data_IF_625121918710
#
_entry.id   IF_625121918710
#
_cell.length_a   1.000
_cell.length_b   1.000
_cell.length_c   1.000
_cell.angle_alpha   90.00
_cell.angle_beta   90.00
_cell.angle_gamma   90.00
#
_symmetry.space_group_name_H-M   'P 1'
#
loop_
_entity.id
_entity.type
_entity.pdbx_description
1 polymer ?
#
# COMPACT_ATOMS: atom_id res chain seq x y z
N UNK A 1 3.76 14.38 12.96
CA UNK A 1 5.33 14.31 13.27
C UNK A 1 5.43 13.83 15.08
N UNK A 2 5.19 14.73 15.67
CA UNK A 2 5.04 14.83 17.18
C UNK A 2 3.81 13.84 17.78
N UNK A 3 2.70 13.43 17.13
CA UNK A 3 1.97 12.19 17.91
C UNK A 3 2.61 11.05 17.53
N UNK A 4 2.89 10.82 16.00
CA UNK A 4 3.66 9.68 15.83
C UNK A 4 4.71 8.95 16.37
N UNK A 5 5.89 10.33 16.94
CA UNK A 5 6.75 10.14 18.02
C UNK A 5 6.01 9.64 19.50
N UNK A 6 4.91 9.96 19.61
CA UNK A 6 4.73 9.44 20.92
C UNK A 6 4.20 8.06 21.09
N UNK A 7 3.29 8.11 19.88
CA UNK A 7 3.08 5.83 19.37
C UNK A 7 4.26 5.51 19.91
N UNK A 8 5.23 5.91 18.63
CA UNK A 8 6.76 5.11 18.39
C UNK A 8 7.19 4.90 20.07
N UNK A 9 7.44 6.19 20.80
CA UNK A 9 7.92 5.94 22.25
C UNK A 9 6.97 4.92 23.10
N UNK A 10 5.58 4.73 23.00
CA UNK A 10 5.48 4.10 23.57
C UNK A 10 5.05 2.93 23.24
N UNK A 11 5.81 2.52 22.03
CA UNK A 11 5.35 1.14 21.44
C UNK A 11 7.09 0.86 22.35
N UNK A 12 8.36 1.31 22.46
CA UNK A 12 9.34 1.57 23.11
C UNK A 12 9.16 1.05 24.33
N UNK A 13 8.14 2.00 25.43
CA UNK A 13 8.36 1.82 27.04
C UNK A 13 7.64 0.61 26.65
N UNK A 14 6.57 0.21 26.46
CA UNK A 14 6.15 -1.55 27.06
C UNK A 14 7.23 -2.70 26.79
N UNK A 15 8.29 -2.45 26.29
CA UNK A 15 9.06 -3.94 26.16
C UNK A 15 9.97 -3.85 27.55
N UNK A 16 10.18 -2.73 28.33
CA UNK A 16 11.25 -2.35 29.23
C UNK A 16 10.24 -2.27 30.61
N UNK A 17 9.68 -3.27 30.87
CA UNK A 17 8.98 -3.08 32.10
C UNK A 17 9.44 -3.79 33.33
N UNK A 18 10.42 -3.54 33.82
CA UNK A 18 11.23 -4.01 35.59
C UNK A 18 11.65 -2.91 36.53
N UNK A 19 10.56 -3.40 37.54
CA UNK A 19 10.90 -2.96 38.21
C UNK A 19 11.88 -1.86 39.25
N UNK A 20 10.82 -0.90 40.23
CA UNK A 20 10.70 -0.68 41.38
C UNK A 20 11.11 0.72 41.93
N UNK A 21 10.41 0.77 43.08
CA UNK A 21 10.94 1.85 44.44
C UNK A 21 10.51 3.00 44.20
N UNK A 22 9.65 3.62 44.37
CA UNK A 22 9.46 5.36 45.42
C UNK A 22 9.69 5.21 46.89
N UNK A 23 10.62 5.64 47.08
CA UNK A 23 10.21 6.38 48.30
C UNK A 23 11.20 8.04 48.03
N UNK A 24 10.81 9.29 48.54
CA UNK A 24 11.01 10.01 49.50
C UNK A 24 10.25 11.13 48.95
N UNK A 25 9.42 11.95 50.07
CA UNK A 25 8.92 12.91 50.37
C UNK A 25 9.77 14.17 50.78
N UNK A 26 9.95 15.22 49.72
CA UNK A 26 10.85 15.96 50.06
C UNK A 26 10.91 17.39 49.75
N UNK A 27 10.49 18.32 50.63
CA UNK A 27 10.07 20.03 50.11
C UNK A 27 10.87 20.62 49.09
N UNK A 28 10.59 21.28 48.12
CA UNK A 28 11.10 22.00 47.24
C UNK A 28 11.97 22.94 48.00
N UNK A 29 13.42 23.08 47.24
CA UNK A 29 14.34 24.25 47.77
C UNK A 29 14.54 24.87 46.16
N UNK A 30 14.21 26.25 46.62
CA UNK A 30 14.35 27.36 45.08
C UNK A 30 15.95 27.29 45.05
N UNK A 31 16.50 27.19 44.35
CA UNK A 31 17.85 27.20 43.27
C UNK A 31 17.18 28.08 42.47
N UNK A 32 17.47 29.52 42.33
CA UNK A 32 17.90 30.16 40.88
C UNK A 32 18.82 29.75 39.74
N UNK A 33 18.37 28.76 38.93
CA UNK A 33 20.01 29.16 37.64
C UNK A 33 19.28 28.92 36.79
N UNK A 34 19.72 29.81 35.52
CA UNK A 34 19.21 29.62 34.14
C UNK A 34 19.53 27.97 34.10
N UNK A 35 18.62 26.84 33.75
CA UNK A 35 18.59 25.88 33.00
C UNK A 35 17.85 25.52 31.93
N UNK A 36 17.56 26.59 31.05
CA UNK A 36 17.21 26.25 29.62
C UNK A 36 18.57 25.80 28.46
N UNK A 37 19.07 24.45 28.84
CA UNK A 37 19.39 23.62 28.28
C UNK A 37 18.27 22.72 27.50
N UNK A 38 17.50 23.23 26.66
CA UNK A 38 17.28 22.60 25.28
C UNK A 38 18.46 21.38 25.54
N UNK A 39 18.08 20.04 25.88
CA UNK A 39 18.28 18.77 25.13
C UNK A 39 17.42 18.91 23.71
N UNK A 40 18.48 19.58 23.10
CA UNK A 40 18.47 19.17 21.68
C UNK A 40 18.58 17.44 21.33
N UNK A 41 17.57 16.69 21.58
CA UNK A 41 17.57 15.39 21.11
C UNK A 41 17.85 15.38 19.38
N UNK A 42 19.26 15.06 19.51
CA UNK A 42 19.54 14.41 17.81
C UNK A 42 18.90 13.21 17.74
N UNK A 43 18.28 13.79 16.73
CA UNK A 43 17.06 12.15 15.87
C UNK A 43 18.68 11.22 16.02
N UNK A 44 18.34 9.88 16.90
CA UNK A 44 19.04 9.45 17.15
C UNK A 44 19.08 8.29 15.21
N UNK A 45 20.08 8.58 14.93
CA UNK A 45 19.70 7.84 13.13
C UNK A 45 19.84 6.14 13.62
N UNK A 46 18.33 5.56 12.90
CA UNK A 46 18.58 4.24 13.11
C UNK A 46 19.36 3.62 11.97
N UNK A 47 20.12 3.03 12.71
CA UNK A 47 21.81 2.49 12.14
C UNK A 47 21.08 0.86 11.65
N UNK A 48 21.16 0.25 10.32
CA UNK A 48 20.47 -0.89 10.66
C UNK A 48 21.10 -1.94 9.59
N UNK A 49 21.17 -3.38 10.22
CA UNK A 49 22.01 -4.29 9.02
C UNK A 49 20.71 -5.30 8.96
N UNK A 50 20.82 -5.57 7.38
CA UNK A 50 19.74 -5.93 6.79
C UNK A 50 20.08 -7.59 6.35
N UNK A 51 19.56 -8.24 6.89
CA UNK A 51 19.33 -9.69 6.61
C UNK A 51 18.85 -10.82 5.75
N UNK A 52 19.00 -11.75 5.25
CA UNK A 52 18.53 -12.44 4.16
C UNK A 52 18.89 -13.91 4.02
N UNK A 53 18.14 -14.75 4.01
CA UNK A 53 18.40 -16.37 3.83
C UNK A 53 17.72 -16.87 2.51
N UNK A 54 19.28 -16.79 1.69
CA UNK A 54 18.68 -17.16 -0.02
C UNK A 54 18.62 -18.77 0.51
N UNK A 55 17.02 -19.02 -0.24
CA UNK A 55 17.07 -20.90 -0.22
C UNK A 55 17.45 -21.83 -1.41
N UNK A 56 17.63 -21.00 -2.65
CA UNK A 56 17.96 -21.33 -3.56
C UNK A 56 18.61 -20.33 -4.15
N UNK A 57 19.26 -20.90 -5.85
CA UNK A 57 20.61 -20.59 -6.29
C UNK A 57 19.72 -19.95 -7.75
N UNK A 58 18.11 -20.04 -7.96
CA UNK A 58 17.42 -18.77 -8.33
C UNK A 58 17.09 -18.10 -7.48
N UNK A 59 16.94 -18.04 -6.48
CA UNK A 59 16.38 -16.52 -5.26
C UNK A 59 17.35 -15.67 -5.54
N UNK A 60 16.18 -14.42 -5.97
CA UNK A 60 16.84 -13.17 -6.35
C UNK A 60 17.04 -12.17 -4.89
N UNK A 61 17.45 -13.04 -3.84
CA UNK A 61 18.30 -12.54 -2.50
C UNK A 61 18.30 -10.66 -2.51
N UNK A 62 19.74 -10.75 -3.62
CA UNK A 62 20.52 -9.28 -3.28
C UNK A 62 19.30 -8.48 -3.94
N UNK A 63 18.56 -8.40 -5.23
CA UNK A 63 17.44 -7.51 -5.35
C UNK A 63 16.38 -7.49 -3.65
N UNK A 64 16.01 -8.88 -3.47
CA UNK A 64 15.03 -8.84 -2.11
C UNK A 64 15.73 -7.57 -0.85
N UNK A 65 17.24 -7.87 -1.00
CA UNK A 65 17.63 -6.67 -0.16
C UNK A 65 18.00 -5.73 -0.66
N UNK A 66 17.72 -5.12 -1.93
CA UNK A 66 17.95 -3.97 -2.23
C UNK A 66 16.75 -3.01 -1.82
N UNK A 67 15.33 -3.65 -2.45
CA UNK A 67 14.33 -3.03 -2.25
C UNK A 67 13.88 -3.17 -0.32
N UNK A 68 14.56 -3.92 0.32
CA UNK A 68 15.03 -4.04 1.74
C UNK A 68 15.42 -2.51 2.25
N UNK A 69 16.46 -2.05 1.54
CA UNK A 69 17.13 -0.52 2.05
C UNK A 69 15.82 0.10 1.43
N UNK A 70 15.97 0.04 0.35
CA UNK A 70 15.15 1.09 0.33
C UNK A 70 13.50 1.54 0.85
N UNK A 71 12.92 0.22 1.45
CA UNK A 71 12.43 -0.04 3.00
C UNK A 71 12.39 0.69 3.84
N UNK A 72 14.08 0.53 4.10
CA UNK A 72 14.57 0.83 5.34
C UNK A 72 14.86 2.51 5.39
N UNK A 73 15.10 2.77 4.42
CA UNK A 73 15.28 4.66 4.42
C UNK A 73 13.90 5.32 4.06
N UNK A 74 12.74 4.83 3.28
CA UNK A 74 11.58 5.34 3.32
C UNK A 74 11.23 5.47 4.75
N UNK A 75 11.36 4.60 5.71
CA UNK A 75 11.05 4.03 7.49
C UNK A 75 11.46 5.40 8.16
N UNK A 76 12.84 5.92 7.60
CA UNK A 76 13.71 6.55 8.38
C UNK A 76 14.91 5.76 8.93
N UNK A 77 15.15 4.63 8.58
CA UNK A 77 16.89 4.12 9.12
C UNK A 77 17.57 3.80 7.45
N UNK A 78 18.92 3.93 8.32
CA UNK A 78 20.30 3.45 7.30
C UNK A 78 20.71 2.14 7.31
N UNK A 79 20.23 1.14 5.92
CA UNK A 79 21.36 0.51 6.29
C UNK A 79 22.54 0.69 6.21
N UNK A 80 23.53 0.03 6.74
CA UNK A 80 24.76 0.15 7.03
C UNK A 80 25.55 -1.34 6.69
N UNK A 81 25.02 -2.25 6.85
CA UNK A 81 25.32 -3.72 6.00
C UNK A 81 24.21 -4.37 5.60
N UNK A 82 24.92 -5.88 5.38
CA UNK A 82 24.40 -6.80 4.55
C UNK A 82 24.46 -8.05 4.98
N UNK A 83 24.04 -9.10 5.41
CA UNK A 83 24.04 -10.37 6.16
C UNK A 83 23.50 -11.34 5.30
N UNK A 84 23.74 -11.92 4.17
CA UNK A 84 23.14 -13.44 3.57
C UNK A 84 23.84 -14.65 4.23
N UNK A 85 22.71 -15.22 4.10
CA UNK A 85 23.03 -17.13 4.54
C UNK A 85 22.43 -17.80 3.34
N UNK A 86 23.49 -18.71 3.06
CA UNK A 86 22.75 -19.76 2.12
C UNK A 86 22.31 -20.91 2.50
N UNK A 87 21.20 -21.36 2.56
CA UNK A 87 20.66 -22.80 3.32
C UNK A 87 19.54 -23.45 2.19
N UNK A 88 19.23 -24.48 2.46
CA UNK A 88 17.84 -25.11 1.66
C UNK A 88 16.51 -25.07 2.58
N UNK A 89 16.59 -24.62 3.92
CA UNK A 89 15.53 -24.08 4.53
C UNK A 89 16.14 -23.42 5.96
N UNK A 90 15.18 -22.10 6.00
CA UNK A 90 14.87 -20.98 7.13
C UNK A 90 14.84 -22.10 8.73
N UNK A 91 16.07 -21.02 9.33
CA UNK A 91 16.23 -21.95 10.42
C UNK A 91 14.73 -21.87 11.56
N UNK A 92 14.24 -23.04 12.10
CA UNK A 92 12.76 -22.55 12.79
C UNK A 92 12.51 -21.66 13.58
N UNK A 93 14.04 -22.47 14.39
CA UNK A 93 13.96 -21.03 15.87
C UNK A 93 14.83 -20.03 15.75
N UNK A 94 15.71 -19.84 15.16
CA UNK A 94 16.44 -18.12 15.07
C UNK A 94 16.57 -17.71 13.37
N UNK A 95 15.88 -18.15 12.74
CA UNK A 95 16.14 -17.68 11.08
C UNK A 95 17.26 -17.88 10.66
N UNK A 96 18.45 -17.66 11.50
CA UNK A 96 19.90 -17.99 10.82
C UNK A 96 20.21 -18.84 11.99
N UNK A 97 21.52 -19.94 11.08
CA UNK A 97 22.21 -20.84 12.05
C UNK A 97 23.41 -20.20 12.93
N UNK A 98 23.64 -20.73 14.51
CA UNK A 98 24.00 -20.06 15.67
C UNK A 98 25.41 -19.66 14.70
N UNK A 99 26.31 -20.30 13.73
CA UNK A 99 27.54 -19.26 13.63
C UNK A 99 27.12 -18.48 12.62
N UNK A 100 26.11 -18.17 12.10
CA UNK A 100 25.55 -16.53 11.10
C UNK A 100 25.42 -15.69 12.34
N UNK A 101 24.62 -16.33 13.82
CA UNK A 101 24.18 -14.99 14.58
C UNK A 101 25.65 -14.74 15.22
N UNK A 102 26.20 -15.64 15.46
CA UNK A 102 28.05 -15.12 15.72
C UNK A 102 28.45 -13.78 14.97
N UNK A 103 28.59 -13.87 13.40
CA UNK A 103 28.82 -13.12 13.00
C UNK A 103 28.20 -11.84 13.14
N UNK A 104 26.92 -12.32 13.16
CA UNK A 104 25.93 -11.01 12.77
C UNK A 104 26.24 -10.01 14.02
N UNK A 105 26.43 -10.69 15.29
CA UNK A 105 26.69 -10.02 16.69
C UNK A 105 27.82 -9.14 16.80
N UNK A 106 28.92 -9.86 15.74
CA UNK A 106 30.10 -9.25 15.67
C UNK A 106 30.01 -8.00 15.05
N UNK A 107 29.30 -8.09 13.71
CA UNK A 107 29.05 -6.79 12.79
C UNK A 107 28.00 -5.72 13.54
N UNK A 108 26.81 -6.32 13.62
CA UNK A 108 26.23 -5.26 15.13
C UNK A 108 27.45 -4.54 16.11
N UNK A 109 27.80 -5.34 16.52
CA UNK A 109 28.81 -4.17 17.42
C UNK A 109 29.83 -3.53 17.08
N UNK A 110 30.81 -4.26 15.82
CA UNK A 110 31.71 -3.63 15.26
C UNK A 110 30.84 -1.87 14.31
N UNK A 111 29.99 -2.24 13.60
CA UNK A 111 29.56 -1.16 13.11
C UNK A 111 28.50 0.03 13.95
N UNK A 112 28.42 -0.59 15.17
CA UNK A 112 27.65 0.38 16.08
C UNK A 112 26.30 0.06 15.33
N UNK A 113 25.51 -1.46 14.90
CA UNK A 113 23.95 -0.53 14.45
C UNK A 113 23.44 -0.65 15.94
N UNK A 114 21.92 -0.20 15.31
CA UNK A 114 21.12 -0.11 16.73
C UNK A 114 19.60 -0.94 16.29
N UNK A 115 19.99 -1.74 15.03
CA UNK A 115 18.83 -2.42 15.18
C UNK A 115 19.23 -3.67 13.87
N UNK A 116 18.73 -4.63 13.47
CA UNK A 116 18.48 -5.27 12.66
C UNK A 116 17.15 -5.96 11.85
N UNK A 117 17.36 -6.15 10.25
CA UNK A 117 16.07 -6.02 9.60
C UNK A 117 16.20 -7.52 8.56
N UNK A 118 15.01 -8.16 9.10
CA UNK A 118 15.11 -9.67 8.30
C UNK A 118 14.34 -9.45 6.86
N UNK A 119 14.47 -10.05 6.12
CA UNK A 119 14.00 -9.84 4.54
C UNK A 119 12.78 -10.54 4.93
N UNK A 120 12.53 -11.53 5.74
CA UNK A 120 11.42 -12.31 5.35
C UNK A 120 10.43 -11.88 6.92
N UNK A 121 8.88 -12.60 6.85
CA UNK A 121 8.30 -12.39 7.93
C UNK A 121 8.94 -13.28 9.07
N UNK A 122 9.06 -12.78 10.12
CA UNK A 122 9.27 -13.65 11.82
C UNK A 122 8.75 -14.58 12.15
N UNK A 123 8.97 -15.79 12.78
CA UNK A 123 7.98 -16.34 13.85
C UNK A 123 8.02 -15.12 14.80
N UNK A 124 7.44 -15.46 16.06
CA UNK A 124 7.24 -15.30 17.36
C UNK A 124 8.51 -15.76 18.15
N UNK A 125 9.04 -17.09 17.82
CA UNK A 125 9.59 -17.29 18.24
C UNK A 125 11.36 -17.14 17.52
N UNK A 126 11.46 -17.19 16.53
CA UNK A 126 12.87 -16.31 15.91
C UNK A 126 12.81 -15.44 16.22
N UNK A 127 12.09 -14.57 16.42
CA UNK A 127 12.20 -12.73 16.72
C UNK A 127 12.69 -12.68 17.82
N UNK A 128 12.23 -13.21 18.72
CA UNK A 128 12.56 -13.65 20.06
C UNK A 128 13.97 -13.73 20.55
N UNK A 129 14.17 -15.28 19.66
CA UNK A 129 15.26 -15.92 19.82
C UNK A 129 16.55 -14.55 19.36
N UNK A 130 16.44 -14.33 18.29
CA UNK A 130 17.05 -13.37 17.87
C UNK A 130 17.58 -12.05 18.73
N UNK A 131 16.70 -11.29 18.79
CA UNK A 131 17.14 -10.36 19.88
C UNK A 131 17.72 -10.63 21.29
N UNK A 132 17.21 -11.87 21.76
CA UNK A 132 17.87 -12.12 22.90
C UNK A 132 19.64 -12.62 22.28
N UNK A 133 19.38 -13.20 21.46
CA UNK A 133 21.03 -13.87 20.60
C UNK A 133 21.91 -12.27 20.57
N UNK A 134 21.06 -11.66 20.06
CA UNK A 134 21.76 -10.21 19.35
C UNK A 134 22.11 -8.87 19.95
N UNK A 135 21.50 -8.80 21.50
CA UNK A 135 21.19 -7.96 22.44
C UNK A 135 20.61 -6.50 21.80
N UNK A 136 20.17 -6.95 20.41
CA UNK A 136 19.31 -5.40 20.11
C UNK A 136 18.61 -5.63 19.19
N UNK A 137 17.84 -4.39 19.01
CA UNK A 137 16.36 -4.75 18.40
C UNK A 137 16.04 -5.23 16.51
N UNK A 138 15.30 -6.31 16.84
CA UNK A 138 15.09 -7.33 15.76
C UNK A 138 13.92 -6.59 14.94
N UNK A 139 13.45 -6.73 13.74
CA UNK A 139 12.89 -6.10 12.89
C UNK A 139 12.50 -7.28 11.56
N UNK A 140 11.22 -7.30 11.59
CA UNK A 140 11.02 -8.12 9.94
C UNK A 140 10.56 -7.12 8.64
N UNK A 141 10.42 -7.36 8.04
CA UNK A 141 10.04 -6.80 6.28
C UNK A 141 8.89 -6.08 7.08
N UNK A 142 7.53 -7.01 7.11
CA UNK A 142 6.60 -6.49 7.55
C UNK A 142 6.39 -5.82 8.68
N UNK A 143 7.03 -5.55 9.77
CA UNK A 143 7.04 -4.45 10.64
C UNK A 143 7.49 -3.03 9.68
N UNK A 144 8.40 -3.04 9.65
CA UNK A 144 9.00 -2.14 8.22
C UNK A 144 7.83 -1.47 7.12
N UNK A 145 7.21 -2.03 6.82
CA UNK A 145 6.43 -1.95 5.95
C UNK A 145 4.81 -1.00 6.76
N UNK A 146 4.50 -2.03 8.32
CA UNK A 146 3.88 -1.27 8.86
C UNK A 146 3.63 0.39 9.31
N UNK A 147 5.28 0.39 9.24
CA UNK A 147 5.65 1.75 10.33
C UNK A 147 5.92 2.41 9.13
N UNK A 148 6.23 2.29 7.69
CA UNK A 148 5.93 3.15 6.28
C UNK A 148 4.92 3.81 6.31
N UNK A 149 3.45 2.74 6.44
CA UNK A 149 1.98 3.05 6.46
C UNK A 149 1.17 3.56 7.31
N UNK A 150 1.93 3.45 8.78
CA UNK A 150 1.74 4.64 9.86
C UNK A 150 2.14 6.20 10.18
N UNK A 151 3.01 5.80 8.88
CA UNK A 151 3.99 7.26 8.87
C UNK A 151 3.22 8.47 7.07
N UNK A 152 2.45 7.16 6.80
CA UNK A 152 1.69 7.96 5.57
C UNK A 152 0.14 7.62 5.31
N UNK A 153 -0.66 7.55 6.67
CA UNK A 153 -2.01 7.10 6.54
C UNK A 153 -2.19 8.67 6.82
N UNK A 154 -2.90 9.27 6.39
CA UNK A 154 -3.48 10.60 6.36
C UNK A 154 -5.15 10.35 6.39
N UNK A 155 -5.76 10.04 5.96
CA UNK A 155 -7.52 9.43 5.95
C UNK A 155 -7.43 8.81 7.32
N UNK A 156 -9.13 9.23 7.72
CA UNK A 156 -9.64 8.39 8.82
C UNK A 156 -9.51 6.93 8.62
N UNK A 157 -10.14 6.54 7.51
CA UNK A 157 -9.72 4.99 6.98
C UNK A 157 -8.55 4.37 6.92
N UNK A 158 -7.77 4.91 6.32
CA UNK A 158 -5.99 4.96 6.46
C UNK A 158 -5.55 4.49 7.63
N UNK A 159 -5.63 5.05 8.72
CA UNK A 159 -5.27 4.96 9.84
C UNK A 159 -5.99 4.14 11.10
N UNK A 160 -7.51 3.50 10.27
CA UNK A 160 -8.01 2.68 11.22
C UNK A 160 -7.59 1.07 10.40
N UNK A 161 -6.98 1.29 9.64
CA UNK A 161 -6.49 0.35 8.91
C UNK A 161 -5.59 -0.39 9.17
N UNK A 162 -4.87 0.82 9.10
CA UNK A 162 -3.14 0.39 9.45
C UNK A 162 -2.95 -0.01 11.27
N UNK A 163 -3.85 0.79 12.35
CA UNK A 163 -3.65 0.18 13.24
C UNK A 163 -4.24 -0.84 13.21
N UNK A 164 -5.59 -1.33 12.73
CA UNK A 164 -6.03 -2.81 12.44
C UNK A 164 -4.78 -3.79 12.03
N UNK A 165 -4.10 -3.59 11.13
CA UNK A 165 -3.31 -4.31 10.71
C UNK A 165 -1.84 -4.57 12.01
N UNK A 166 -1.48 -3.65 12.38
CA UNK A 166 -0.61 -3.40 13.20
C UNK A 166 -1.07 -4.10 14.62
N UNK A 167 -1.98 -4.02 14.89
CA UNK A 167 -3.04 -5.15 16.40
C UNK A 167 -3.08 -6.56 15.90
N UNK A 168 -2.96 -6.60 14.55
CA UNK A 168 -3.53 -8.22 14.27
C UNK A 168 -1.46 -8.90 13.99
N UNK A 169 -1.09 -8.32 13.64
CA UNK A 169 0.77 -8.55 13.57
C UNK A 169 0.82 -9.10 15.31
N UNK A 170 0.80 -7.67 16.30
CA UNK A 170 1.10 -7.82 17.55
C UNK A 170 0.09 -8.70 18.40
N UNK A 171 -1.16 -9.22 18.41
CA UNK A 171 -2.02 -10.35 18.51
C UNK A 171 -1.21 -11.84 18.52
N UNK A 172 -0.58 -11.76 16.89
CA UNK A 172 -0.04 -12.82 16.94
C UNK A 172 1.37 -13.49 17.44
N UNK A 173 2.19 -12.40 17.85
CA UNK A 173 2.97 -12.39 18.40
C UNK A 173 2.99 -12.77 20.03
N UNK A 174 1.55 -11.75 20.58
CA UNK A 174 1.38 -12.28 22.38
C UNK A 174 1.08 -13.79 22.13
N UNK A 175 0.95 -14.54 21.20
CA UNK A 175 0.17 -16.03 21.08
C UNK A 175 1.68 -16.38 21.41
N UNK A 176 2.49 -16.46 20.95
CA UNK A 176 4.51 -17.56 20.89
C UNK A 176 4.75 -17.45 22.54
N UNK A 177 4.35 -15.79 23.19
CA UNK A 177 4.85 -15.86 25.06
C UNK A 177 4.43 -16.56 25.39
N UNK A 178 3.09 -17.43 25.65
CA UNK A 178 2.27 -18.29 26.39
C UNK A 178 3.28 -19.75 26.16
N UNK A 179 3.73 -20.22 25.20
CA UNK A 179 4.16 -21.12 25.25
C UNK A 179 5.37 -21.52 25.85
N UNK A 180 6.10 -20.23 26.41
CA UNK A 180 7.90 -20.37 26.74
C UNK A 180 6.93 -20.59 28.29
N UNK A 181 6.28 -19.68 29.07
CA UNK A 181 6.19 -19.27 30.20
C UNK A 181 5.73 -20.25 31.06
N UNK A 182 5.02 -20.64 30.26
CA UNK A 182 4.22 -21.98 30.32
C UNK A 182 5.11 -23.64 30.87
N UNK A 183 6.50 -23.46 29.98
CA UNK A 183 7.37 -24.02 30.30
C UNK A 183 8.38 -24.19 31.64
N UNK A 184 8.18 -22.77 32.10
CA UNK A 184 9.08 -22.56 33.16
C UNK A 184 8.27 -22.78 34.89
N UNK A 185 6.81 -23.06 34.26
CA UNK A 185 6.26 -22.73 35.98
C UNK A 185 5.94 -24.47 35.94
N UNK A 186 6.47 -25.47 36.56
CA UNK A 186 5.80 -26.70 36.71
C UNK A 186 4.83 -26.37 37.87
N UNK A 187 3.47 -26.56 37.25
CA UNK A 187 2.91 -26.99 38.63
C UNK A 187 1.17 -27.07 37.79
N UNK A 188 -0.08 -28.05 37.80
CA UNK A 188 -0.93 -27.61 37.43
C UNK A 188 -1.57 -26.57 38.25
N UNK A 189 -2.12 -25.20 37.86
CA UNK A 189 -3.16 -24.76 38.37
C UNK A 189 -2.36 -23.65 39.05
N UNK A 190 -1.25 -22.85 39.00
CA UNK A 190 -0.54 -21.45 39.24
C UNK A 190 -0.52 -20.94 37.99
N UNK A 191 -0.98 -19.87 37.42
CA UNK A 191 -1.51 -18.91 36.45
C UNK A 191 -0.38 -18.05 37.32
N UNK A 192 0.66 -17.65 37.12
CA UNK A 192 1.79 -16.80 37.29
C UNK A 192 1.27 -15.48 37.12
N UNK A 193 1.27 -14.01 37.93
CA UNK A 193 1.12 -12.47 37.58
C UNK A 193 1.65 -12.22 36.08
N UNK A 194 2.66 -12.39 35.48
CA UNK A 194 3.10 -12.49 34.09
C UNK A 194 2.31 -13.23 32.79
N UNK A 195 1.05 -14.47 33.27
CA UNK A 195 0.30 -15.04 32.57
C UNK A 195 -1.06 -14.27 32.41
N UNK A 196 -1.50 -13.60 33.74
CA UNK A 196 -2.62 -12.82 33.71
C UNK A 196 -2.63 -11.46 32.96
N UNK A 197 -1.19 -10.91 33.09
CA UNK A 197 -1.09 -9.37 32.68
C UNK A 197 -1.18 -10.02 30.96
N UNK A 198 -0.66 -10.29 30.26
CA UNK A 198 -0.45 -11.32 28.34
C UNK A 198 -1.74 -11.69 28.42
N UNK A 199 -2.73 -12.40 29.63
CA UNK A 199 -3.88 -12.74 28.73
C UNK A 199 -5.13 -11.46 29.06
N UNK A 200 -4.84 -10.19 29.73
CA UNK A 200 -5.07 -8.95 29.93
C UNK A 200 -5.39 -8.15 28.60
N UNK A 201 -3.50 -8.27 28.15
CA UNK A 201 -3.01 -7.34 26.91
C UNK A 201 -4.20 -7.68 25.72
N UNK A 202 -4.05 -8.99 25.81
CA UNK A 202 -4.51 -9.78 24.74
C UNK A 202 -5.91 -9.25 24.36
N UNK A 203 -6.73 -9.82 25.38
CA UNK A 203 -7.99 -9.33 25.54
C UNK A 203 -8.39 -7.80 25.01
N UNK A 204 -7.72 -6.89 25.50
CA UNK A 204 -7.89 -5.64 24.80
C UNK A 204 -7.57 -5.11 23.58
N UNK A 205 -5.95 -5.98 22.97
CA UNK A 205 -5.91 -5.73 21.65
C UNK A 205 -7.55 -6.49 20.97
N UNK A 206 -7.99 -7.81 21.49
CA UNK A 206 -9.12 -7.88 20.74
C UNK A 206 -10.01 -7.49 20.72
N UNK A 207 -10.66 -6.73 21.92
CA UNK A 207 -11.74 -5.47 22.00
C UNK A 207 -10.97 -4.75 21.19
N UNK A 208 -10.06 -3.63 21.03
CA UNK A 208 -9.91 -2.76 20.19
C UNK A 208 -9.78 -2.89 18.48
N UNK A 209 -9.43 -4.72 18.23
CA UNK A 209 -9.45 -5.10 16.88
C UNK A 209 -11.06 -5.60 16.54
N UNK A 210 -11.99 -5.62 17.51
CA UNK A 210 -13.33 -5.68 17.20
C UNK A 210 -13.91 -3.98 17.30
N UNK A 211 -13.43 -3.26 17.74
CA UNK A 211 -14.05 -1.59 17.71
C UNK A 211 -13.75 -1.64 16.24
N UNK A 212 -12.33 -1.46 15.75
CA UNK A 212 -11.95 -0.91 14.56
C UNK A 212 -12.76 -1.65 13.32
N UNK A 213 -13.08 -2.93 13.41
CA UNK A 213 -13.55 -3.28 12.45
C UNK A 213 -14.91 -3.02 12.15
N UNK A 214 -15.83 -2.56 13.00
CA UNK A 214 -17.10 -1.93 13.08
C UNK A 214 -17.25 -0.86 12.59
N UNK A 215 -15.88 0.13 13.19
CA UNK A 215 -16.10 1.53 12.64
C UNK A 215 -15.54 1.20 10.57
N UNK A 216 -14.66 0.36 10.53
CA UNK A 216 -14.58 0.66 9.20
C UNK A 216 -15.51 -0.03 8.03
N UNK A 217 -16.69 -1.11 8.76
CA UNK A 217 -17.94 -1.03 8.32
C UNK A 217 -18.47 -0.34 8.19
N UNK A 218 -18.84 0.71 8.94
CA UNK A 218 -19.62 2.07 8.69
C UNK A 218 -18.89 2.65 7.59
N UNK A 219 -17.68 3.25 7.57
CA UNK A 219 -16.84 3.61 6.19
C UNK A 219 -17.38 3.08 5.03
N UNK A 220 -16.91 1.75 5.16
CA UNK A 220 -17.65 1.00 3.75
C UNK A 220 -19.24 1.07 3.50
N UNK A 221 -20.07 1.25 4.30
CA UNK A 221 -21.39 1.65 4.03
C UNK A 221 -21.60 2.89 3.50
N UNK A 222 -20.70 3.92 3.61
CA UNK A 222 -20.71 4.81 3.15
C UNK A 222 -20.29 5.18 1.64
N UNK A 223 -19.06 4.19 1.62
CA UNK A 223 -18.51 4.45 0.55
C UNK A 223 -19.27 3.58 -0.70
N UNK A 224 -20.56 2.89 -0.12
CA UNK A 224 -21.48 2.42 -1.01
C UNK A 224 -22.28 3.58 -2.10
N UNK A 225 -23.05 4.23 -0.26
CA UNK A 225 -23.84 5.04 -0.95
C UNK A 225 -23.23 5.79 -1.67
N UNK A 226 -22.06 6.69 -1.70
CA UNK A 226 -21.71 7.14 -2.35
C UNK A 226 -21.15 6.86 -4.01
N UNK A 227 -20.68 5.63 -4.10
CA UNK A 227 -20.38 5.00 -5.25
C UNK A 227 -21.50 4.66 -6.24
N UNK A 228 -23.10 4.19 -5.08
CA UNK A 228 -24.31 4.08 -6.15
C UNK A 228 -24.92 5.34 -6.93
N UNK A 229 -24.40 6.31 -6.02
CA UNK A 229 -24.46 7.97 -6.65
C UNK A 229 -23.59 8.04 -8.27
N UNK A 230 -22.27 7.56 -8.17
CA UNK A 230 -21.40 7.88 -9.15
C UNK A 230 -21.77 6.68 -10.59
N UNK A 231 -22.59 5.35 -9.94
CA UNK A 231 -23.20 4.38 -11.09
C UNK A 231 -24.30 5.52 -11.88
N UNK A 232 -24.93 5.93 -11.15
CA UNK A 232 -25.92 6.77 -12.06
C UNK A 232 -25.69 8.09 -12.46
N UNK A 233 -24.35 8.11 -12.58
CA UNK A 233 -24.16 8.97 -13.63
C UNK A 233 -22.88 8.77 -14.61
N UNK A 234 -22.84 7.23 -15.32
CA UNK A 234 -22.08 6.76 -16.17
C UNK A 234 -21.05 7.19 -16.33
N UNK A 235 -20.32 8.20 -15.24
CA UNK A 235 -18.92 7.99 -15.63
C UNK A 235 -17.88 6.94 -15.00
N UNK A 236 -17.07 6.64 -16.24
CA UNK A 236 -15.83 5.89 -16.33
C UNK A 236 -14.88 5.93 -15.34
N UNK A 237 -14.48 4.47 -14.79
CA UNK A 237 -13.97 4.74 -13.68
C UNK A 237 -12.65 3.92 -14.01
N UNK A 238 -11.50 3.99 -13.78
CA UNK A 238 -10.05 3.33 -13.89
C UNK A 238 -9.23 3.71 -12.75
N UNK A 239 -8.17 2.45 -12.01
CA UNK A 239 -7.63 2.45 -11.71
C UNK A 239 -6.42 2.27 -11.49
N UNK A 240 -5.37 3.10 -11.53
CA UNK A 240 -4.06 2.85 -11.51
C UNK A 240 -3.01 2.17 -10.62
N UNK A 241 -3.04 0.83 -10.84
CA UNK A 241 -2.17 -0.44 -10.54
C UNK A 241 -1.24 -0.41 -10.66
N UNK A 242 0.03 -1.11 -9.58
CA UNK A 242 1.36 -1.00 -10.34
C UNK A 242 2.42 -1.28 -9.11
N UNK A 243 3.76 -1.53 -9.21
CA UNK A 243 4.56 -2.12 -7.91
C UNK A 243 5.04 -0.53 -7.73
N UNK A 244 5.20 -0.53 -6.01
CA UNK A 244 5.98 0.95 -5.67
C UNK A 244 7.03 1.48 -6.60
N UNK A 245 6.61 2.23 -6.84
CA UNK A 245 7.80 3.34 -7.33
C UNK A 245 7.57 3.04 -9.03
N UNK A 246 6.76 2.44 -9.53
CA UNK A 246 6.30 2.82 -11.20
C UNK A 246 6.14 3.72 -11.70
N UNK A 247 5.72 4.99 -10.78
CA UNK A 247 5.26 6.38 -11.36
C UNK A 247 3.62 6.23 -11.48
N UNK A 248 2.60 5.81 -10.60
CA UNK A 248 1.46 5.82 -10.29
C UNK A 248 1.34 7.27 -10.37
N UNK A 249 1.56 7.86 -9.06
CA UNK A 249 1.18 9.12 -8.64
C UNK A 249 1.76 10.13 -9.58
N UNK A 250 2.66 9.83 -10.16
CA UNK A 250 3.18 10.70 -11.30
C UNK A 250 2.62 11.22 -12.21
N UNK A 251 2.04 9.64 -12.89
CA UNK A 251 1.00 9.55 -14.09
C UNK A 251 -0.31 10.33 -13.84
N UNK A 252 -0.96 9.90 -12.65
CA UNK A 252 -2.03 10.64 -11.84
C UNK A 252 -1.64 12.35 -12.49
N UNK A 253 -1.20 12.78 -11.84
CA UNK A 253 -0.39 14.29 -11.67
C UNK A 253 -0.16 14.92 -12.85
N UNK A 254 0.33 13.99 -13.55
CA UNK A 254 0.29 14.73 -14.86
C UNK A 254 -0.42 14.71 -15.88
N UNK A 255 -1.56 13.91 -15.62
CA UNK A 255 -2.84 13.60 -16.46
C UNK A 255 -3.61 14.89 -15.82
N UNK A 256 -3.81 14.21 -14.91
CA UNK A 256 -4.72 15.68 -14.55
C UNK A 256 -4.80 16.83 -13.79
N UNK A 257 -3.19 17.45 -13.90
CA UNK A 257 -2.75 18.51 -12.84
C UNK A 257 -2.89 18.66 -11.21
N UNK A 258 -3.02 17.92 -11.01
CA UNK A 258 -3.57 17.42 -9.56
C UNK A 258 -2.64 18.11 -8.22
N UNK A 259 -1.12 18.57 -8.57
CA UNK A 259 -0.21 18.26 -7.73
C UNK A 259 -0.34 17.64 -6.84
N UNK A 260 -0.90 15.86 -6.05
CA UNK A 260 -0.45 15.27 -5.60
C UNK A 260 0.97 14.67 -5.09
N UNK A 261 1.46 15.15 -4.12
CA UNK A 261 2.57 14.57 -3.51
C UNK A 261 3.26 13.49 -4.21
N UNK A 262 4.10 13.38 -5.12
CA UNK A 262 5.06 12.31 -6.22
C UNK A 262 6.29 12.61 -5.14
N UNK A 263 6.29 11.31 -4.41
CA UNK A 263 7.86 11.47 -3.63
C UNK A 263 8.43 9.61 -4.54
N UNK A 264 9.63 9.86 -4.76
CA UNK A 264 10.81 8.75 -4.94
C UNK A 264 10.82 7.70 -4.25
N UNK A 265 10.26 7.73 -3.66
CA UNK A 265 9.98 7.00 -1.94
C UNK A 265 8.81 5.38 -2.08
N UNK A 266 9.31 4.64 -1.52
CA UNK A 266 8.07 3.06 -1.64
C UNK A 266 7.12 3.63 -0.44
N UNK A 267 5.52 3.29 -1.69
CA UNK A 267 4.11 3.86 -0.73
C UNK A 267 4.20 4.98 -0.07
N UNK A 268 4.64 5.91 -1.29
CA UNK A 268 4.32 7.18 -1.14
C UNK A 268 2.93 7.41 -1.23
N UNK A 269 1.76 6.89 -1.71
CA UNK A 269 0.41 6.45 -1.90
C UNK A 269 -0.12 5.37 -0.71
N UNK A 270 -0.82 5.67 0.01
CA UNK A 270 -1.37 5.02 1.00
C UNK A 270 -3.01 4.86 0.47
N UNK A 271 -2.84 6.18 1.08
CA UNK A 271 -4.93 6.68 0.82
C UNK A 271 -5.03 6.31 -0.89
N UNK A 272 -5.94 6.05 -1.24
CA UNK A 272 -6.89 6.14 -2.67
C UNK A 272 -7.09 7.67 -3.45
N UNK A 273 -6.82 8.15 -4.35
CA UNK A 273 -7.19 9.69 -4.56
C UNK A 273 -7.62 9.06 -5.90
N UNK A 274 -8.76 9.67 -5.92
CA UNK A 274 -9.53 9.95 -7.34
C UNK A 274 -9.65 11.08 -8.23
N UNK A 275 -9.54 11.50 -9.32
CA UNK A 275 -9.49 12.82 -9.83
C UNK A 275 -9.98 12.52 -11.38
N UNK A 276 -10.75 13.28 -12.22
CA UNK A 276 -11.39 13.58 -12.90
C UNK A 276 -10.34 13.77 -14.18
N UNK A 277 -10.16 12.94 -15.43
CA UNK A 277 -9.43 13.48 -16.24
C UNK A 277 -10.48 13.74 -18.01
N UNK A 278 -10.48 15.01 -18.04
CA UNK A 278 -11.23 15.26 -19.61
C UNK A 278 -10.23 14.69 -20.66
N UNK A 279 -10.88 14.04 -21.36
CA UNK A 279 -10.70 13.35 -22.56
C UNK A 279 -10.84 14.54 -23.75
N UNK A 280 -10.24 14.66 -25.10
CA UNK A 280 -10.34 15.14 -26.02
C UNK A 280 -11.86 15.25 -26.33
N UNK A 281 -12.71 14.38 -26.50
CA UNK A 281 -13.90 14.34 -26.91
C UNK A 281 -14.44 15.03 -25.65
N UNK A 282 -14.19 15.84 -24.82
CA UNK A 282 -15.04 16.21 -23.81
C UNK A 282 -15.27 15.58 -22.63
N UNK A 283 -15.44 14.21 -22.49
CA UNK A 283 -16.25 13.41 -21.59
C UNK A 283 -15.00 13.09 -20.66
N UNK A 284 -15.64 12.73 -19.54
CA UNK A 284 -14.41 12.57 -18.13
C UNK A 284 -14.48 11.65 -17.55
N UNK A 285 -13.42 10.71 -17.60
CA UNK A 285 -13.24 9.56 -16.55
C UNK A 285 -12.62 9.84 -15.44
N UNK A 286 -12.50 8.83 -14.03
CA UNK A 286 -12.55 9.39 -12.91
C UNK A 286 -11.00 8.08 -12.41
N UNK A 287 -9.91 8.29 -12.47
CA UNK A 287 -9.07 8.18 -12.30
C UNK A 287 -8.54 7.97 -11.02
N UNK A 288 -8.15 6.85 -10.24
CA UNK A 288 -8.27 6.24 -9.10
C UNK A 288 -6.88 5.80 -8.55
N UNK A 289 -5.20 6.47 -8.03
CA UNK A 289 -4.30 6.32 -7.78
C UNK A 289 -4.76 5.57 -6.82
N UNK A 290 -3.52 4.44 -6.24
CA UNK A 290 -3.75 2.84 -5.52
C UNK A 290 -2.59 2.96 -4.85
N UNK A 291 -2.33 2.03 -3.61
CA UNK A 291 -1.33 1.47 -3.01
C UNK A 291 -0.84 1.08 -3.77
N UNK A 292 0.67 1.06 -3.98
CA UNK A 292 1.92 0.13 -4.73
C UNK A 292 1.74 -1.32 -4.08
N UNK A 293 2.23 -1.87 -5.37
CA UNK A 293 2.40 -3.97 -4.68
C UNK A 293 4.24 -3.59 -4.93
N UNK A 294 4.25 -4.65 -3.47
CA UNK A 294 5.51 -4.77 -3.53
C UNK A 294 5.54 -6.38 -3.10
N UNK A 295 7.11 -7.29 -3.28
CA UNK A 295 7.11 -8.07 -3.23
C UNK A 295 7.14 -8.86 -1.68
N UNK A 296 6.85 -10.02 -1.56
CA UNK A 296 6.32 -10.14 -0.20
C UNK A 296 5.80 -9.57 0.59
N UNK A 297 4.70 -9.37 0.05
CA UNK A 297 3.71 -8.30 1.09
C UNK A 297 2.94 -9.82 1.96
N UNK A 298 2.63 -9.42 2.77
CA UNK A 298 2.22 -10.88 4.36
C UNK A 298 0.43 -10.37 3.96
N UNK A 299 -0.31 -11.65 3.67
CA UNK A 299 -1.01 -11.74 3.29
C UNK A 299 -2.20 -10.97 4.33
N UNK A 300 -2.28 -10.86 5.42
CA UNK A 300 -2.79 -10.08 6.67
C UNK A 300 -2.88 -8.44 6.45
N UNK A 301 -1.74 -8.09 5.61
CA UNK A 301 -1.69 -6.82 5.25
C UNK A 301 -2.52 -6.89 4.00
N UNK A 302 -2.59 -7.86 3.33
CA UNK A 302 -3.60 -7.42 1.84
C UNK A 302 -4.72 -7.20 2.38
N UNK A 303 -5.58 -8.36 3.65
CA UNK A 303 -6.64 -8.05 3.83
C UNK A 303 -6.90 -6.63 4.65
N UNK A 304 -5.63 -6.04 5.01
CA UNK A 304 -6.12 -5.04 5.67
C UNK A 304 -6.26 -3.81 4.60
N UNK A 305 -5.76 -3.77 3.83
CA UNK A 305 -5.82 -3.15 2.18
C UNK A 305 -6.81 -3.21 1.62
N UNK A 306 -7.84 -4.33 1.41
CA UNK A 306 -8.54 -5.16 0.50
C UNK A 306 -9.55 -3.74 0.28
N UNK A 307 -10.04 -2.75 1.18
CA UNK A 307 -10.82 -1.82 0.79
C UNK A 307 -9.87 -0.76 0.39
N UNK A 308 -8.53 -0.62 0.57
CA UNK A 308 -8.12 0.36 -1.08
C UNK A 308 -7.63 0.01 -2.21
N UNK A 309 -7.62 -1.32 -1.83
CA UNK A 309 -7.55 -2.30 -3.50
C UNK A 309 -8.93 -2.34 -3.89
N UNK A 310 -10.04 -2.25 -3.16
CA UNK A 310 -11.27 -2.20 -3.41
C UNK A 310 -11.46 -1.36 -4.99
N UNK A 311 -10.59 -0.28 -4.91
CA UNK A 311 -11.06 0.68 -5.79
C UNK A 311 -10.80 0.18 -7.27
N UNK A 312 -10.30 -0.47 -7.17
CA UNK A 312 -9.65 -1.37 -8.34
C UNK A 312 -10.12 -2.99 -8.89
N UNK A 313 -11.15 -3.16 -7.93
CA UNK A 313 -12.63 -4.06 -7.98
C UNK A 313 -13.41 -3.80 -8.49
N UNK A 314 -13.78 -2.40 -8.35
CA UNK A 314 -14.76 -1.91 -9.14
C UNK A 314 -14.92 -1.18 -9.74
N UNK A 315 -13.01 -0.46 -10.11
CA UNK A 315 -13.19 0.17 -11.51
C UNK A 315 -13.59 -0.65 -12.50
N UNK A 316 -14.18 0.32 -13.85
CA UNK A 316 -14.12 -0.64 -15.23
C UNK A 316 -12.93 -0.95 -15.77
N UNK A 317 -11.95 -0.31 -15.70
CA UNK A 317 -10.64 -0.59 -16.35
C UNK A 317 -9.24 -0.42 -15.84
N UNK A 318 -8.59 -1.57 -15.49
CA UNK A 318 -7.19 -1.28 -14.70
C UNK A 318 -6.21 -0.69 -15.38
N UNK A 319 -5.48 0.57 -14.66
CA UNK A 319 -4.08 0.58 -15.33
C UNK A 319 -3.14 0.05 -14.81
N UNK A 320 -2.39 -0.71 -15.41
CA UNK A 320 -1.31 -1.20 -14.59
C UNK A 320 -0.01 -0.54 -15.10
N UNK A 321 0.64 0.20 -14.24
CA UNK A 321 2.09 1.13 -14.45
C UNK A 321 2.93 0.24 -14.11
N UNK A 322 4.03 0.17 -15.13
CA UNK A 322 5.37 -0.66 -15.24
C UNK A 322 6.12 -0.12 -15.16
N UNK A 323 7.29 -0.21 -14.78
CA UNK A 323 8.72 0.60 -14.69
C UNK A 323 9.42 -0.14 -15.57
N UNK A 324 9.50 0.53 -16.67
CA UNK A 324 10.16 -0.37 -18.04
C UNK A 324 11.41 -0.29 -17.84
N UNK A 325 12.32 1.06 -17.02
CA UNK A 325 13.47 0.88 -16.50
C UNK A 325 14.15 -0.22 -15.99
N UNK A 326 13.44 -0.93 -14.82
CA UNK A 326 13.75 -1.72 -14.03
C UNK A 326 14.47 -3.38 -14.43
N UNK A 327 15.37 -3.68 -13.93
CA UNK A 327 15.85 -5.15 -14.41
C UNK A 327 15.12 -6.21 -14.15
N UNK A 328 14.08 -5.90 -12.96
CA UNK A 328 13.46 -6.45 -12.35
C UNK A 328 11.62 -6.58 -12.74
N UNK A 329 11.40 -6.07 -13.73
CA UNK A 329 9.86 -5.84 -14.75
C UNK A 329 9.11 -6.74 -14.81
N UNK A 330 9.42 -7.73 -15.37
CA UNK A 330 9.01 -9.02 -15.42
C UNK A 330 7.97 -9.53 -13.82
N UNK A 331 9.11 -9.76 -13.26
CA UNK A 331 8.96 -10.23 -11.96
C UNK A 331 8.23 -9.41 -10.82
N UNK A 332 8.53 -8.22 -11.17
CA UNK A 332 7.33 -7.10 -10.90
C UNK A 332 5.72 -6.68 -11.06
N UNK A 333 5.44 -7.27 -12.46
CA UNK A 333 5.04 -7.68 -13.12
C UNK A 333 3.74 -8.44 -12.83
N UNK A 334 4.88 -9.87 -12.84
CA UNK A 334 3.76 -11.27 -12.10
C UNK A 334 3.57 -10.92 -10.51
N UNK A 335 3.97 -10.47 -9.50
CA UNK A 335 3.52 -9.95 -8.37
C UNK A 335 2.48 -9.26 -8.56
N UNK A 336 2.48 -8.16 -9.44
CA UNK A 336 0.90 -7.11 -9.45
C UNK A 336 -0.50 -8.31 -10.11
N UNK A 337 0.19 -9.17 -11.17
CA UNK A 337 -0.64 -9.85 -11.47
C UNK A 337 -1.42 -11.32 -10.97
N UNK A 338 -1.03 -11.46 -9.62
CA UNK A 338 -0.95 -12.41 -8.84
C UNK A 338 -1.80 -11.71 -7.59
N UNK A 339 -1.47 -10.43 -7.07
CA UNK A 339 -2.54 -9.47 -6.36
C UNK A 339 -3.72 -9.64 -6.91
N UNK A 340 -3.43 -9.13 -7.92
CA UNK A 340 -5.57 -8.73 -8.63
C UNK A 340 -5.64 -9.84 -9.02
N UNK A 341 -5.34 -11.17 -8.92
CA UNK A 341 -6.11 -12.36 -8.86
C UNK A 341 -6.30 -13.02 -7.70
N UNK A 342 -5.49 -12.24 -6.95
CA UNK A 342 -6.06 -12.81 -5.35
C UNK A 342 -7.59 -11.93 -5.18
N UNK A 343 -7.24 -10.90 -5.30
CA UNK A 343 -8.00 -10.22 -5.47
C UNK A 343 -9.59 -10.14 -5.80
N UNK A 344 -9.15 -11.02 -7.03
CA UNK A 344 -10.65 -11.37 -7.65
C UNK A 344 -10.92 -10.26 -8.59
N UNK A 345 -10.18 -9.65 -9.27
CA UNK A 345 -10.30 -8.72 -10.25
C UNK A 345 -9.89 -8.98 -11.81
N UNK A 346 -10.42 -10.06 -12.44
CA UNK A 346 -9.94 -10.64 -13.41
C UNK A 346 -10.81 -10.35 -14.93
N UNK A 347 -11.83 -10.29 -14.41
CA UNK A 347 -12.67 -9.68 -16.22
C UNK A 347 -12.73 -8.49 -16.56
N UNK A 348 -11.53 -7.40 -16.40
CA UNK A 348 -11.04 -5.90 -16.48
C UNK A 348 -10.77 -5.78 -17.61
N UNK A 349 -10.92 -4.76 -18.20
CA UNK A 349 -10.19 -4.28 -19.34
C UNK A 349 -9.09 -3.67 -18.58
N UNK A 350 -7.61 -4.48 -19.17
CA UNK A 350 -6.31 -4.07 -18.80
C UNK A 350 -5.39 -3.30 -19.37
N UNK A 351 -4.98 -2.08 -19.38
CA UNK A 351 -3.82 -1.62 -20.19
C UNK A 351 -2.64 -1.35 -19.27
N UNK A 352 -1.91 -2.49 -20.30
CA UNK A 352 -0.61 -2.11 -19.74
C UNK A 352 0.19 -0.42 -20.02
N UNK A 353 0.84 0.20 -18.75
CA UNK A 353 1.60 1.46 -19.20
C UNK A 353 2.86 1.34 -18.76
N UNK A 354 3.96 0.87 -20.47
CA UNK A 354 4.82 1.32 -19.85
C UNK A 354 5.94 2.26 -19.74
N UNK A 355 6.11 2.69 -18.25
CA UNK A 355 6.40 3.91 -17.78
C UNK A 355 7.97 4.13 -17.79
N UNK A 356 8.68 5.30 -17.52
CA UNK A 356 9.94 5.93 -17.19
C UNK A 356 10.77 5.46 -18.84
N UNK A 357 10.24 5.47 -19.84
CA UNK A 357 10.49 5.28 -21.60
C UNK A 357 12.05 6.33 -21.72
N UNK A 358 11.72 7.50 -20.50
CA UNK A 358 12.98 8.47 -20.68
C UNK A 358 14.31 7.69 -20.05
N UNK A 359 14.54 6.54 -19.76
CA UNK A 359 15.55 5.85 -19.34
C UNK A 359 16.08 4.27 -20.04
N UNK A 360 14.50 3.82 -20.93
CA UNK A 360 15.18 2.65 -21.43
C UNK A 360 15.83 3.00 -22.74
N UNK A 361 16.89 1.89 -23.22
CA UNK A 361 17.56 1.77 -24.33
C UNK A 361 16.71 1.08 -25.63
N UNK A 362 16.23 0.15 -25.14
CA UNK A 362 15.66 -0.78 -26.36
C UNK A 362 14.18 -0.85 -25.99
N UNK A 363 13.19 -0.37 -26.24
CA UNK A 363 11.67 -0.02 -26.42
C UNK A 363 11.20 -1.42 -26.85
N UNK A 364 11.88 -1.55 -28.04
CA UNK A 364 11.28 -3.27 -29.40
C UNK A 364 10.75 -4.18 -28.43
N UNK A 365 11.74 -4.40 -27.28
CA UNK A 365 11.10 -5.52 -26.58
C UNK A 365 9.93 -5.70 -25.51
N UNK A 366 9.36 -4.77 -25.76
CA UNK A 366 8.37 -4.56 -24.04
C UNK A 366 7.07 -5.27 -24.77
N UNK A 367 6.81 -6.32 -23.82
CA UNK A 367 5.63 -6.92 -24.17
C UNK A 367 4.73 -7.62 -23.07
N UNK A 368 3.64 -6.91 -22.98
CA UNK A 368 2.35 -8.12 -21.66
C UNK A 368 1.38 -8.58 -22.67
N UNK A 369 1.43 -9.86 -22.22
CA UNK A 369 0.47 -11.11 -22.89
C UNK A 369 -0.64 -11.30 -22.35
N UNK A 370 -0.90 -10.47 -21.28
CA UNK A 370 -2.03 -10.30 -20.55
C UNK A 370 -2.96 -9.28 -20.31
N UNK A 371 -2.45 -8.13 -20.97
CA UNK A 371 -3.02 -6.41 -21.42
C UNK A 371 -4.13 -6.58 -22.72
N UNK A 372 -5.51 -5.82 -22.71
CA UNK A 372 -5.75 -5.45 -23.71
C UNK A 372 -4.96 -4.99 -24.44
N UNK A 373 -4.48 -3.73 -23.96
CA UNK A 373 -3.89 -2.60 -24.65
C UNK A 373 -2.41 -2.45 -23.93
N UNK A 374 -1.68 -1.46 -24.50
CA UNK A 374 -0.39 -1.53 -24.15
C UNK A 374 -0.14 -0.17 -24.94
N UNK A 375 0.55 0.85 -24.22
CA UNK A 375 1.27 2.01 -24.20
C UNK A 375 2.57 2.52 -23.47
N UNK A 376 3.40 2.59 -24.18
CA UNK A 376 4.83 3.10 -23.93
C UNK A 376 5.10 4.29 -23.48
N UNK A 377 5.32 5.31 -22.32
CA UNK A 377 5.25 6.38 -21.54
C UNK A 377 6.08 7.26 -20.92
N UNK A 378 6.41 8.59 -20.67
CA UNK A 378 7.26 8.80 -19.83
C UNK A 378 5.94 9.86 -19.04
N UNK A 379 5.72 8.98 -17.62
CA UNK A 379 5.04 10.16 -17.14
C UNK A 379 6.06 11.60 -16.28
N UNK A 380 6.96 11.57 -16.59
CA UNK A 380 8.21 12.45 -15.94
C UNK A 380 8.26 13.91 -17.07
N UNK A 381 8.63 13.27 -18.35
CA UNK A 381 8.69 13.74 -19.35
C UNK A 381 6.51 14.31 -20.25
N UNK A 382 6.08 13.66 -20.34
CA UNK A 382 4.67 13.87 -20.82
C UNK A 382 4.58 12.82 -22.15
N UNK A 383 6.00 12.16 -22.63
CA UNK A 383 6.00 11.57 -23.95
C UNK A 383 4.79 10.43 -23.87
N UNK A 384 4.19 9.86 -25.05
CA UNK A 384 3.11 8.86 -24.74
C UNK A 384 1.83 9.31 -24.22
N UNK A 385 1.37 10.08 -23.93
CA UNK A 385 0.10 10.46 -22.88
C UNK A 385 -0.91 10.26 -23.85
N UNK A 386 -0.67 11.08 -25.06
CA UNK A 386 -1.73 11.67 -25.63
C UNK A 386 -2.08 9.78 -26.67
N UNK A 387 -1.23 9.61 -26.34
CA UNK A 387 -1.69 7.91 -26.88
C UNK A 387 -2.75 7.47 -26.03
N UNK A 388 -2.11 7.13 -24.79
CA UNK A 388 -2.74 6.77 -23.74
C UNK A 388 -3.97 7.21 -23.28
N UNK A 389 -4.26 8.22 -24.08
CA UNK A 389 -5.75 8.72 -23.91
C UNK A 389 -6.59 8.81 -24.84
N UNK A 390 -6.10 8.43 -25.94
CA UNK A 390 -6.73 7.50 -27.27
C UNK A 390 -6.66 6.29 -26.85
N UNK A 391 -6.39 5.71 -26.43
CA UNK A 391 -7.04 4.30 -25.97
C UNK A 391 -7.69 4.09 -24.87
N UNK A 392 -7.94 5.02 -23.53
CA UNK A 392 -8.60 5.20 -23.27
C UNK A 392 -9.93 5.66 -23.63
N UNK A 393 -10.25 6.82 -24.77
CA UNK A 393 -11.20 7.17 -25.51
C UNK A 393 -11.92 5.91 -26.55
N UNK A 394 -11.19 5.15 -26.77
CA UNK A 394 -11.16 4.12 -27.22
C UNK A 394 -12.60 2.94 -26.63
N UNK A 395 -11.52 2.87 -25.99
CA UNK A 395 -12.44 1.68 -24.40
C UNK A 395 -13.55 2.51 -24.13
N UNK A 396 -13.35 3.31 -24.03
CA UNK A 396 -15.02 4.56 -23.70
C UNK A 396 -16.13 4.25 -24.93
N UNK A 397 -15.33 4.33 -25.92
CA UNK A 397 -16.37 4.10 -27.41
C UNK A 397 -17.27 2.57 -27.36
N UNK A 398 -15.99 1.90 -27.19
CA UNK A 398 -16.60 0.38 -27.42
C UNK A 398 -17.33 -0.12 -26.49
N UNK A 399 -17.57 0.81 -24.99
CA UNK A 399 -18.44 0.63 -24.11
C UNK A 399 -20.19 1.27 -24.25
N UNK A 400 -19.91 2.04 -25.52
CA UNK A 400 -21.03 2.79 -26.28
C UNK A 400 -22.07 1.95 -26.82
N UNK A 401 -23.34 2.29 -26.72
CA UNK A 401 -24.02 1.84 -28.11
C UNK A 401 -24.15 3.25 -29.05
N UNK A 402 -24.46 3.22 -30.58
CA UNK A 402 -24.46 3.80 -31.49
C UNK A 402 -26.07 4.05 -31.74
N UNK A 403 -26.43 5.38 -31.18
CA UNK A 403 -27.57 5.70 -31.49
C UNK A 403 -28.33 6.75 -32.46
N UNK A 404 -28.78 6.41 -33.61
CA UNK A 404 -29.33 7.39 -34.61
C UNK A 404 -31.17 7.47 -34.26
N UNK A 405 -31.09 8.28 -34.16
CA UNK A 405 -32.96 8.50 -33.96
C UNK A 405 -33.45 10.38 -34.43
N UNK A 406 -34.37 10.88 -34.58
CA UNK A 406 -35.29 11.59 -34.49
C UNK A 406 -35.76 11.96 -33.26
N UNK A 407 -35.71 12.73 -32.09
CA UNK A 407 -36.28 13.33 -30.93
C UNK A 407 -37.70 14.19 -31.57
N UNK A 408 -38.52 14.03 -30.89
CA UNK A 408 -39.82 15.33 -30.68
C UNK A 408 -39.23 16.28 -30.05
N UNK A 409 -39.67 17.59 -30.22
CA UNK A 409 -39.03 18.71 -29.54
C UNK A 409 -39.39 18.64 -27.99
N UNK A 410 -40.61 17.86 -27.81
CA UNK A 410 -41.11 17.79 -26.31
C UNK A 410 -40.04 16.85 -25.81
N UNK A 411 -39.30 15.87 -26.57
CA UNK A 411 -38.41 15.47 -25.61
C UNK A 411 -37.10 15.63 -25.75
N UNK A 412 -36.63 17.05 -26.18
CA UNK A 412 -35.58 17.89 -26.13
C UNK A 412 -34.42 17.62 -24.81
N UNK A 413 -35.31 17.23 -23.75
CA UNK A 413 -34.75 16.90 -22.70
C UNK A 413 -33.65 15.53 -22.46
N UNK A 414 -33.79 14.79 -23.69
CA UNK A 414 -33.09 13.67 -23.71
C UNK A 414 -31.80 14.04 -24.30
N UNK A 415 -32.32 14.61 -25.08
CA UNK A 415 -30.84 15.04 -26.19
C UNK A 415 -29.78 15.63 -24.92
N UNK A 416 -30.32 16.53 -24.09
CA UNK A 416 -29.26 17.18 -22.76
C UNK A 416 -28.43 16.40 -22.05
N UNK A 417 -29.78 14.66 -21.83
CA UNK A 417 -28.46 13.47 -21.36
C UNK A 417 -27.88 13.04 -22.07
N UNK A 418 -27.95 13.01 -23.37
CA UNK A 418 -27.19 12.52 -24.83
C UNK A 418 -25.55 13.30 -24.56
N UNK A 419 -26.21 14.42 -24.73
CA UNK A 419 -24.88 15.71 -24.19
C UNK A 419 -24.28 15.23 -22.68
N UNK A 420 -24.53 14.85 -22.38
CA UNK A 420 -24.11 15.15 -20.74
C UNK A 420 -23.49 13.58 -20.45
N UNK A 421 -23.54 12.67 -21.12
CA UNK A 421 -23.39 11.15 -20.73
C UNK A 421 -23.21 10.39 -22.25
N UNK A 422 -23.14 10.68 -23.34
CA UNK A 422 -22.73 10.31 -24.53
C UNK A 422 -21.81 10.99 -24.79
N UNK A 423 -21.13 10.49 -26.22
CA UNK A 423 -21.03 11.81 -27.53
C UNK A 423 -21.61 11.68 -28.64
N UNK A 424 -22.19 13.13 -28.55
CA UNK A 424 -23.24 13.69 -29.64
C UNK A 424 -22.20 13.69 -30.97
N UNK A 425 -22.50 13.02 -32.36
CA UNK A 425 -21.44 13.31 -33.37
C UNK A 425 -22.28 14.22 -34.60
N UNK A 426 -23.63 14.11 -34.62
CA UNK A 426 -24.47 15.59 -35.26
C UNK A 426 -25.68 15.18 -34.31
N UNK A 427 -26.06 16.79 -34.85
CA UNK A 427 -27.40 17.54 -34.18
C UNK A 427 -28.18 17.88 -35.17
N UNK A 428 -29.37 17.76 -36.13
CA UNK A 428 -29.70 18.83 -36.99
C UNK A 428 -31.20 19.03 -36.67
N UNK A 429 -31.58 20.28 -36.62
CA UNK A 429 -32.98 20.48 -36.50
C UNK A 429 -34.22 20.50 -37.96
N UNK A 430 -35.02 19.78 -37.58
CA UNK A 430 -35.64 19.02 -39.12
C UNK A 430 -37.49 19.13 -38.57
N UNK A 431 -37.89 19.43 -39.61
CA UNK A 431 -39.42 19.76 -39.33
C UNK A 431 -40.58 18.97 -38.94
N UNK A 432 -39.74 17.52 -38.84
CA UNK A 432 -40.17 16.31 -37.63
C UNK A 432 -39.98 16.51 -36.66
N UNK A 433 -38.95 16.73 -36.31
CA UNK A 433 -37.96 16.75 -34.72
C UNK A 433 -36.34 17.54 -34.49
N UNK A 434 -35.51 17.01 -33.91
CA UNK A 434 -34.59 16.87 -33.89
C UNK A 434 -33.63 15.68 -33.88
N UNK A 435 -33.36 15.19 -35.01
CA UNK A 435 -31.75 14.53 -35.54
C UNK A 435 -30.70 14.44 -34.56
N UNK A 436 -30.40 13.15 -34.35
CA UNK A 436 -28.89 13.32 -33.33
C UNK A 436 -28.86 12.10 -33.97
N UNK A 437 -27.33 12.14 -34.17
CA UNK A 437 -26.64 10.50 -34.31
C UNK A 437 -25.85 10.94 -32.60
N UNK A 438 -25.55 10.01 -32.04
CA UNK A 438 -24.32 9.92 -30.29
C UNK A 438 -23.73 8.66 -30.25
N UNK A 439 -23.29 8.39 -29.79
CA UNK A 439 -22.68 7.28 -29.18
C UNK A 439 -22.99 7.24 -27.45
N UNK A 440 -23.98 6.30 -26.92
CA UNK A 440 -24.41 6.39 -25.67
C UNK A 440 -24.13 5.48 -24.48
N UNK A 441 -24.10 5.47 -23.40
CA UNK A 441 -24.21 4.38 -22.41
C UNK A 441 -25.08 3.46 -22.77
N UNK A 442 -24.75 1.84 -22.50
CA UNK A 442 -25.42 0.64 -22.82
C UNK A 442 -27.09 0.68 -21.88
N UNK A 443 -26.70 1.36 -20.86
CA UNK A 443 -28.10 1.57 -19.96
C UNK A 443 -28.53 2.51 -20.26
N UNK A 444 -28.28 3.69 -21.16
CA UNK A 444 -29.37 4.78 -21.55
C UNK A 444 -29.78 4.24 -23.05
N UNK A 445 -29.19 3.84 -23.37
CA UNK A 445 -29.67 3.37 -24.86
C UNK A 445 -31.10 2.80 -24.71
N UNK A 446 -31.69 2.06 -23.00
CA UNK A 446 -32.58 1.22 -23.60
C UNK A 446 -34.00 2.47 -23.47
N UNK A 447 -33.66 3.82 -22.39
CA UNK A 447 -34.39 4.54 -22.09
C UNK A 447 -34.47 5.58 -23.31
N UNK A 448 -34.08 5.61 -23.79
CA UNK A 448 -33.41 6.39 -24.83
C UNK A 448 -34.70 6.35 -26.27
N UNK A 449 -34.27 4.91 -26.32
CA UNK A 449 -35.75 4.31 -27.58
C UNK A 449 -36.48 3.77 -27.37
N UNK A 450 -37.44 3.70 -25.96
CA UNK A 450 -38.51 4.13 -25.36
C UNK A 450 -39.41 5.70 -25.64
#
# INVERSE_FOLDING_TARGET
HKEYRRQRQMCIRDSTGGAEGNPFSGKPVNIGGNMAELFDMKELEERVILVAVSTSDEDDTEASLDELEELADTAGATAIGRLVQNREKIHPGTYLGSGKIGELREMVWEMGATGVICDDELSPAQLRNLESALDTKVMDRTMVILDIFAAHATTSEGKIQVELAQLRYRAARLVGLRSSLSRLGGGIGTRGPGEKKLEMDRRLIHERIGQLKSELEDVKRHREVTRKQRDRKYTLSAAIVGYTNAGKSTLLNTLTGAGILAQDKLFATLDPTTRGLKLTSGQEILLTDTVGFIRKLPHHLIEAFKSTLEEARYSDIVLHVVDASNLQMDTQMYVVYDTLRQLEIGDKTVVTVFNKMDQVEQPETLKDLHSDYQVQISAKTGAGLDELKDILEMILRNRKIYLEKVFSYQEAGRIQTIRKYGQLLKEEYREDGIYVEAYVPTELYAGLMR
#
